data_IF_853400084385
#
_entry.id   IF_853400084385
#
_cell.length_a   1.000
_cell.length_b   1.000
_cell.length_c   1.000
_cell.angle_alpha   90.00
_cell.angle_beta   90.00
_cell.angle_gamma   90.00
#
_symmetry.space_group_name_H-M   'P 1'
#
loop_
_entity.id
_entity.type
_entity.pdbx_description
1 polymer ?
#
# COMPACT_ATOMS: atom_id res chain seq x y z
N UNK A 1 -4.74 -15.25 31.85
CA UNK A 1 -5.45 -14.60 31.14
C UNK A 1 -6.72 -14.45 31.42
N UNK A 2 -6.87 -13.25 31.58
CA UNK A 2 -8.12 -12.70 32.56
C UNK A 2 -9.12 -11.70 31.16
N UNK A 3 -10.16 -11.95 31.43
CA UNK A 3 -11.52 -11.26 30.43
C UNK A 3 -12.11 -10.08 31.43
N UNK A 4 -12.19 -8.73 30.64
CA UNK A 4 -12.43 -7.58 31.64
C UNK A 4 -13.14 -6.61 30.62
N UNK A 5 -14.67 -6.63 31.24
CA UNK A 5 -15.30 -5.47 30.08
C UNK A 5 -15.26 -4.07 30.31
N UNK A 6 -14.67 -3.08 29.35
CA UNK A 6 -14.47 -1.60 29.60
C UNK A 6 -15.10 -0.70 29.32
N UNK A 7 -16.97 -1.54 29.37
CA UNK A 7 -17.80 -0.62 28.65
C UNK A 7 -18.10 0.90 29.97
N UNK A 8 -17.24 0.76 30.90
CA UNK A 8 -17.48 2.04 31.75
C UNK A 8 -16.07 2.69 32.47
N UNK A 9 -16.19 3.01 33.09
CA UNK A 9 -14.78 3.78 34.10
C UNK A 9 -14.53 2.93 34.77
N UNK A 10 -14.99 2.04 35.47
CA UNK A 10 -14.74 1.40 36.68
C UNK A 10 -13.84 -0.09 35.66
N UNK A 11 -14.67 -0.36 34.66
CA UNK A 11 -13.96 -1.80 33.87
C UNK A 11 -12.68 -1.26 33.64
N UNK A 12 -12.54 -0.23 32.82
CA UNK A 12 -11.30 0.25 32.69
C UNK A 12 -10.62 0.59 33.83
N UNK A 13 -10.08 1.05 34.67
CA UNK A 13 -9.38 1.03 35.43
C UNK A 13 -9.10 -0.30 36.17
N UNK A 14 -10.06 -0.98 36.38
CA UNK A 14 -9.77 -2.63 36.77
C UNK A 14 -8.74 -3.15 35.54
N UNK A 15 -9.26 -3.45 33.89
CA UNK A 15 -8.28 -3.63 33.02
C UNK A 15 -7.12 -2.97 33.70
N UNK A 16 -6.84 -1.29 33.50
CA UNK A 16 -5.67 -0.87 33.40
C UNK A 16 -4.69 -1.42 34.97
N UNK A 17 -4.97 -1.46 35.83
CA UNK A 17 -4.35 -2.17 37.44
C UNK A 17 -3.82 -3.46 37.26
N UNK A 18 -4.23 -4.11 35.95
CA UNK A 18 -3.78 -5.52 35.68
C UNK A 18 -2.41 -5.31 34.88
N UNK A 19 -2.14 -4.68 34.31
CA UNK A 19 -0.70 -3.79 34.00
C UNK A 19 0.39 -4.67 34.71
N UNK A 20 1.09 -5.35 34.49
CA UNK A 20 2.55 -5.83 35.37
C UNK A 20 2.31 -6.99 36.43
N UNK A 21 0.81 -7.23 36.12
CA UNK A 21 0.50 -7.76 37.61
C UNK A 21 0.10 -9.74 36.72
N UNK A 22 -0.47 -9.38 35.06
CA UNK A 22 -0.83 -10.60 34.80
C UNK A 22 0.06 -10.81 33.20
N UNK A 23 0.04 -12.09 32.31
CA UNK A 23 0.80 -11.87 31.59
C UNK A 23 0.11 -12.07 30.26
N UNK A 24 -1.29 -11.91 30.22
CA UNK A 24 -2.29 -11.55 29.46
C UNK A 24 -3.40 -10.78 29.99
N UNK A 25 -4.51 -10.05 28.95
CA UNK A 25 -5.67 -9.40 29.77
C UNK A 25 -6.33 -9.82 28.46
N UNK A 26 -7.61 -9.76 28.45
CA UNK A 26 -8.51 -9.55 27.05
C UNK A 26 -9.40 -8.37 27.10
N UNK A 27 -9.48 -7.60 26.80
CA UNK A 27 -10.86 -6.51 26.73
C UNK A 27 -11.49 -6.63 25.52
N UNK A 28 -13.08 -6.45 26.51
CA UNK A 28 -14.64 -6.78 25.93
C UNK A 28 -15.29 -5.25 26.03
N UNK A 29 -15.24 -4.56 24.70
CA UNK A 29 -16.78 -3.77 24.93
C UNK A 29 -18.12 -3.71 24.18
N UNK A 30 -19.46 -3.35 24.56
CA UNK A 30 -20.41 -3.43 23.74
C UNK A 30 -20.31 -2.27 23.08
N UNK A 31 -19.59 -1.01 23.32
CA UNK A 31 -19.44 -0.06 22.44
C UNK A 31 -17.86 0.43 22.24
N UNK A 32 -17.87 0.45 21.11
CA UNK A 32 -16.12 0.85 20.70
C UNK A 32 -16.09 2.06 20.00
N UNK A 33 -15.33 2.93 21.29
CA UNK A 33 -14.88 4.30 21.39
C UNK A 33 -13.21 4.29 21.05
N UNK A 34 -12.64 4.78 20.52
CA UNK A 34 -11.08 4.56 19.94
C UNK A 34 -10.52 4.69 21.18
N UNK A 35 -10.96 5.75 22.13
CA UNK A 35 -10.34 6.42 23.26
C UNK A 35 -9.83 5.22 24.18
N UNK A 36 -10.87 4.97 24.85
CA UNK A 36 -10.32 3.44 25.63
C UNK A 36 -9.38 2.74 25.33
N UNK A 37 -9.42 2.08 24.24
CA UNK A 37 -8.52 1.25 23.42
C UNK A 37 -6.61 1.92 23.52
N UNK A 38 -6.85 2.85 23.28
CA UNK A 38 -5.85 3.90 23.29
C UNK A 38 -5.42 4.00 24.77
N UNK A 39 -5.56 4.32 25.75
CA UNK A 39 -5.26 4.52 26.79
C UNK A 39 -4.87 2.93 27.33
N UNK A 40 -5.60 2.24 27.12
CA UNK A 40 -4.90 0.30 27.23
C UNK A 40 -3.62 0.50 26.90
N UNK A 41 -3.50 0.32 25.47
CA UNK A 41 -2.21 0.45 24.78
C UNK A 41 -1.16 0.97 25.00
N UNK A 42 -1.52 2.12 25.56
CA UNK A 42 -0.27 3.26 26.14
C UNK A 42 -0.20 2.27 27.69
N UNK A 43 -1.34 2.48 28.45
CA UNK A 43 -0.35 1.17 30.34
C UNK A 43 -0.25 0.21 29.90
N UNK A 44 -0.22 -0.47 28.94
CA UNK A 44 0.20 -2.09 28.84
C UNK A 44 1.59 -2.14 28.27
N UNK A 45 2.13 -0.81 27.19
CA UNK A 45 2.77 -1.06 26.61
C UNK A 45 4.25 -0.75 27.71
N UNK A 46 4.91 -1.87 27.38
CA UNK A 46 6.42 -2.17 28.39
C UNK A 46 6.23 -2.25 29.66
N UNK A 47 4.76 -2.93 29.86
CA UNK A 47 4.70 -4.18 31.22
C UNK A 47 4.91 -5.06 31.14
N UNK A 48 5.09 -5.69 30.71
CA UNK A 48 5.18 -7.43 30.49
C UNK A 48 3.80 -8.02 30.27
N UNK A 49 2.64 -7.22 30.30
CA UNK A 49 1.54 -7.87 30.04
C UNK A 49 0.88 -7.57 28.31
N UNK A 50 0.50 -8.70 27.87
CA UNK A 50 -0.08 -8.81 26.52
C UNK A 50 -1.36 -8.22 26.25
N UNK A 51 -2.05 -7.31 25.44
CA UNK A 51 -3.64 -7.38 25.97
C UNK A 51 -3.85 -7.35 24.23
N UNK A 52 -5.01 -7.74 24.34
CA UNK A 52 -5.81 -8.79 23.30
C UNK A 52 -7.16 -8.25 23.42
N UNK A 53 -7.63 -7.53 22.41
CA UNK A 53 -9.22 -6.97 22.04
C UNK A 53 -10.11 -8.09 21.63
N UNK A 54 -11.44 -8.09 21.88
CA UNK A 54 -12.49 -8.92 21.08
C UNK A 54 -12.75 -8.42 20.15
N UNK A 55 -12.55 -8.85 18.88
CA UNK A 55 -13.40 -7.67 17.59
C UNK A 55 -14.19 -9.13 17.25
N UNK A 56 -15.38 -8.63 16.91
CA UNK A 56 -16.93 -9.22 16.13
C UNK A 56 -16.85 -9.03 14.34
N UNK A 57 -15.99 -8.30 14.07
CA UNK A 57 -15.86 -8.79 12.88
C UNK A 57 -14.21 -7.70 12.46
N UNK A 58 -14.29 -7.99 10.77
CA UNK A 58 -12.02 -8.10 10.11
C UNK A 58 -12.41 -6.37 10.80
N UNK A 59 -13.44 -5.42 10.73
CA UNK A 59 -12.83 -3.72 10.23
C UNK A 59 -12.59 -3.32 11.47
N UNK A 60 -13.69 -4.02 13.09
CA UNK A 60 -12.74 -3.77 14.51
C UNK A 60 -11.46 -4.84 14.74
N UNK A 61 -11.09 -5.66 13.73
CA UNK A 61 -9.52 -6.62 14.25
C UNK A 61 -8.84 -5.05 13.80
N UNK A 62 -8.89 -5.13 12.79
CA UNK A 62 -8.57 -3.83 11.59
C UNK A 62 -7.84 -2.61 12.73
N UNK A 63 -8.91 -2.04 13.17
CA UNK A 63 -9.03 -0.90 14.21
C UNK A 63 -7.98 -1.51 14.99
N UNK A 64 -8.07 -2.17 16.17
CA UNK A 64 -7.89 -2.74 17.46
C UNK A 64 -6.16 -2.93 16.79
N UNK A 65 -5.74 -3.87 15.62
CA UNK A 65 -4.42 -4.01 15.68
C UNK A 65 -3.69 -2.79 14.72
N UNK A 66 -4.21 -1.78 14.77
CA UNK A 66 -3.72 -0.54 14.20
C UNK A 66 -3.74 1.06 14.87
N UNK A 67 -4.29 0.92 15.94
CA UNK A 67 -4.49 1.95 17.00
C UNK A 67 -3.22 2.36 17.74
N UNK A 68 -3.12 3.84 17.51
CA UNK A 68 -1.54 4.33 17.89
C UNK A 68 -0.64 3.83 16.91
N UNK A 69 -0.46 3.58 16.01
CA UNK A 69 0.81 2.63 15.16
C UNK A 69 1.10 1.21 15.76
N UNK A 70 0.69 1.46 16.98
CA UNK A 70 0.81 -0.54 17.97
C UNK A 70 -0.08 -1.35 18.21
N UNK A 71 -1.31 -1.10 18.04
CA UNK A 71 -2.36 -1.82 18.14
C UNK A 71 -2.57 -2.68 19.69
N UNK A 72 -3.44 -3.54 19.95
CA UNK A 72 -3.51 -4.45 20.41
C UNK A 72 -1.94 -5.64 20.12
N UNK A 73 -2.01 -6.32 21.52
CA UNK A 73 -0.57 -7.49 21.10
C UNK A 73 -1.52 -8.93 20.03
N UNK A 74 -2.92 -8.82 20.26
CA UNK A 74 -3.55 -9.66 19.31
C UNK A 74 -5.09 -9.45 19.43
N UNK A 75 -5.69 -10.08 18.50
CA UNK A 75 -7.40 -10.45 18.35
C UNK A 75 -7.86 -11.20 19.29
N UNK A 76 -9.03 -11.46 19.91
CA UNK A 76 -9.63 -12.67 19.84
C UNK A 76 -10.95 -12.73 19.01
N UNK A 77 -10.96 -13.39 18.41
CA UNK A 77 -12.53 -13.30 16.80
C UNK A 77 -13.29 -14.06 18.21
N UNK A 78 -14.03 -12.92 18.32
CA UNK A 78 -16.09 -13.34 18.78
C UNK A 78 -17.20 -13.10 18.17
N UNK A 79 -16.98 -14.01 16.92
CA UNK A 79 -17.90 -14.05 15.65
C UNK A 79 -18.59 -15.35 15.87
N UNK A 80 -20.26 -14.95 15.64
CA UNK A 80 -21.05 -16.04 15.71
C UNK A 80 -21.09 -16.71 14.27
N UNK A 81 -20.05 -16.34 13.37
CA UNK A 81 -20.13 -16.65 11.69
C UNK A 81 -18.98 -17.16 11.31
N UNK A 82 -18.66 -18.20 11.21
CA UNK A 82 -17.48 -18.92 10.22
C UNK A 82 -17.34 -17.80 9.12
N UNK A 83 -18.24 -17.89 8.33
CA UNK A 83 -17.92 -16.95 7.03
C UNK A 83 -16.87 -15.35 7.23
N UNK A 84 -16.80 -15.15 8.24
CA UNK A 84 -15.99 -14.22 8.70
C UNK A 84 -14.66 -14.01 8.82
N UNK A 85 -14.48 -15.67 9.35
CA UNK A 85 -12.68 -15.90 9.62
C UNK A 85 -11.91 -15.73 8.40
N UNK A 86 -11.87 -15.56 7.51
CA UNK A 86 -11.50 -15.10 6.11
C UNK A 86 -11.25 -13.71 6.28
N UNK A 87 -11.88 -13.38 6.40
CA UNK A 87 -11.48 -11.45 6.58
C UNK A 87 -10.70 -11.21 7.98
N UNK A 88 -10.87 -12.14 9.20
CA UNK A 88 -9.88 -11.76 9.93
C UNK A 88 -8.76 -12.49 9.55
N UNK A 89 -8.51 -13.53 8.86
CA UNK A 89 -7.21 -14.22 8.51
C UNK A 89 -6.38 -12.98 7.80
N UNK A 90 -7.21 -12.36 6.60
CA UNK A 90 -6.30 -11.29 5.81
C UNK A 90 -5.81 -10.09 6.46
N UNK A 91 -6.74 -10.03 7.85
CA UNK A 91 -6.63 -8.43 8.68
C UNK A 91 -4.93 -8.83 9.41
N UNK A 92 -4.88 -10.27 9.97
CA UNK A 92 -3.80 -10.73 10.64
C UNK A 92 -2.52 -11.09 9.47
N UNK A 93 -2.15 -11.34 8.92
CA UNK A 93 -1.73 -11.61 7.64
C UNK A 93 -0.75 -10.79 7.40
N UNK A 94 0.18 -10.81 7.54
CA UNK A 94 1.57 -9.73 6.76
C UNK A 94 0.85 -9.76 5.49
N UNK A 95 1.10 -8.11 4.87
CA UNK A 95 1.09 -7.70 3.81
C UNK A 95 1.74 -8.59 2.70
N UNK A 96 1.27 -9.17 1.92
CA UNK A 96 2.31 -9.76 0.83
C UNK A 96 3.35 -9.24 0.19
N UNK A 97 3.99 -10.05 -0.33
CA UNK A 97 5.47 -9.21 -1.03
C UNK A 97 4.99 -9.59 -2.27
N UNK A 98 5.42 -8.75 -2.56
CA UNK A 98 4.96 -8.46 -4.77
C UNK A 98 6.56 -9.25 -5.08
N UNK A 99 6.75 -10.21 -5.94
CA UNK A 99 8.08 -10.54 -6.49
C UNK A 99 8.29 -9.49 -7.93
N UNK A 100 9.51 -8.73 -7.53
CA UNK A 100 9.72 -7.59 -8.02
C UNK A 100 11.22 -8.05 -9.16
N UNK A 101 11.11 -7.54 -10.43
CA UNK A 101 12.17 -8.46 -11.60
C UNK A 101 12.67 -7.03 -11.81
N UNK A 102 13.98 -7.20 -12.27
CA UNK A 102 14.66 -6.64 -12.84
C UNK A 102 14.15 -6.31 -14.58
N UNK A 103 13.91 -5.13 -15.00
CA UNK A 103 13.79 -4.88 -16.45
C UNK A 103 14.69 -4.23 -16.98
N UNK A 104 15.31 -4.25 -18.36
CA UNK A 104 15.88 -3.43 -18.59
C UNK A 104 15.72 -2.52 -19.88
N UNK A 105 15.70 -1.48 -19.45
CA UNK A 105 15.41 -0.19 -20.32
C UNK A 105 16.10 -0.05 -22.01
N UNK A 106 15.06 -0.24 -22.84
CA UNK A 106 15.17 -0.25 -24.24
C UNK A 106 14.98 1.24 -24.90
N UNK A 107 14.11 1.97 -24.38
CA UNK A 107 14.02 3.17 -25.10
C UNK A 107 13.34 4.05 -24.13
N UNK A 108 13.39 5.52 -24.62
CA UNK A 108 12.95 6.17 -23.23
C UNK A 108 12.66 7.31 -24.41
N UNK A 109 11.11 8.21 -24.89
CA UNK A 109 10.78 8.82 -25.91
C UNK A 109 10.01 10.00 -25.65
N UNK A 110 10.08 11.11 -25.24
CA UNK A 110 9.20 12.08 -25.19
C UNK A 110 7.56 12.02 -25.95
N UNK A 111 6.69 12.24 -25.39
CA UNK A 111 5.27 12.22 -25.64
C UNK A 111 4.90 13.89 -25.62
N UNK A 112 3.74 13.73 -26.04
CA UNK A 112 3.14 15.18 -26.55
C UNK A 112 1.98 15.29 -25.36
N UNK A 113 1.52 16.38 -25.18
CA UNK A 113 0.65 16.87 -24.00
C UNK A 113 -0.14 15.42 -23.64
N UNK A 114 -0.57 14.74 -22.29
CA UNK A 114 -1.45 13.96 -22.13
C UNK A 114 -1.76 14.37 -20.54
N UNK A 115 -2.85 13.62 -20.51
CA UNK A 115 -3.83 13.83 -19.19
C UNK A 115 -2.89 12.19 -18.27
N UNK A 116 -2.62 12.87 -16.78
CA UNK A 116 -1.93 12.00 -16.22
C UNK A 116 -2.50 12.50 -14.70
N UNK A 117 -2.54 11.26 -13.88
CA UNK A 117 -2.71 10.84 -12.40
C UNK A 117 -1.67 11.12 -11.71
N UNK A 118 -1.46 12.27 -10.94
CA UNK A 118 -0.47 11.85 -9.35
C UNK A 118 -1.97 11.19 -8.32
N UNK A 119 -1.67 10.56 -7.54
CA UNK A 119 -1.91 9.97 -6.17
C UNK A 119 -1.17 10.47 -5.27
N UNK A 120 -2.55 11.10 -4.41
CA UNK A 120 -2.16 11.55 -3.35
C UNK A 120 -2.48 10.36 -2.23
N UNK A 121 -1.89 9.90 -1.20
CA UNK A 121 -1.92 9.30 -0.06
C UNK A 121 -2.53 10.23 0.74
N UNK A 122 -3.20 9.14 2.21
CA UNK A 122 -2.95 9.53 3.81
C UNK A 122 -1.88 9.15 4.47
N UNK A 123 -0.83 8.83 3.73
CA UNK A 123 0.23 7.97 4.23
C UNK A 123 1.46 8.73 3.89
N UNK A 124 2.54 8.46 4.42
CA UNK A 124 4.28 9.11 4.16
C UNK A 124 4.64 8.12 3.64
N UNK A 125 5.41 8.15 2.37
CA UNK A 125 6.06 7.08 1.93
C UNK A 125 7.67 7.70 2.44
N UNK A 126 8.52 6.63 1.88
CA UNK A 126 9.88 6.99 2.09
C UNK A 126 10.65 6.06 1.20
N UNK A 127 12.14 7.13 0.83
CA UNK A 127 12.81 6.39 -0.83
C UNK A 127 13.05 5.42 -0.45
N UNK A 128 13.01 4.60 -1.78
CA UNK A 128 12.36 3.28 -2.73
C UNK A 128 10.74 3.23 -2.57
N UNK A 129 10.00 3.58 -1.75
CA UNK A 129 9.07 3.88 -1.67
C UNK A 129 7.89 4.38 -2.99
N UNK A 130 6.71 3.44 -3.33
CA UNK A 130 5.79 4.04 -4.48
C UNK A 130 4.88 3.43 -4.75
N UNK A 131 4.24 3.14 -6.11
CA UNK A 131 3.27 2.41 -6.60
C UNK A 131 3.54 1.68 -7.57
N UNK A 132 3.12 0.54 -7.99
CA UNK A 132 3.07 -0.21 -8.98
C UNK A 132 2.36 -0.10 -10.50
N UNK A 133 2.91 0.31 -11.32
CA UNK A 133 2.37 1.56 -12.28
C UNK A 133 2.71 0.58 -13.61
N UNK A 134 2.07 0.54 -14.49
CA UNK A 134 2.03 0.17 -16.07
C UNK A 134 1.58 0.58 -17.25
N UNK A 135 1.43 0.49 -18.49
CA UNK A 135 0.64 1.03 -19.59
C UNK A 135 -0.14 -0.26 -19.93
N UNK A 136 0.46 -1.54 -19.60
CA UNK A 136 -0.20 -2.84 -19.51
C UNK A 136 -0.48 -3.68 -17.90
N UNK A 137 -1.42 -4.71 -18.01
CA UNK A 137 -1.27 -4.86 -16.90
C UNK A 137 -0.58 -6.59 -16.64
N UNK A 138 0.30 -7.17 -17.08
CA UNK A 138 1.15 -7.36 -17.10
C UNK A 138 2.50 -7.45 -16.85
N UNK A 139 2.57 -5.93 -16.69
CA UNK A 139 3.72 -5.68 -15.92
C UNK A 139 3.85 -3.91 -15.73
N UNK A 140 4.14 -3.83 -13.95
CA UNK A 140 3.45 -2.51 -13.37
C UNK A 140 5.25 -2.47 -13.25
N UNK A 141 5.67 -1.06 -13.23
CA UNK A 141 6.56 -0.51 -13.07
C UNK A 141 7.01 0.21 -11.35
N UNK A 142 7.72 -0.24 -10.82
CA UNK A 142 7.83 0.43 -9.15
C UNK A 142 7.92 2.35 -9.61
N UNK A 143 7.09 2.87 -9.20
CA UNK A 143 7.14 4.54 -9.66
C UNK A 143 7.31 5.18 -8.28
N UNK A 144 8.35 5.91 -7.47
CA UNK A 144 8.87 6.22 -6.53
C UNK A 144 7.80 7.37 -6.28
N UNK A 145 7.40 7.53 -4.90
CA UNK A 145 6.92 8.60 -4.30
C UNK A 145 8.19 10.16 -4.67
N UNK A 146 7.49 11.04 -4.72
CA UNK A 146 8.43 12.98 -4.86
C UNK A 146 9.12 12.43 -2.97
N UNK A 147 9.74 11.33 -2.51
CA UNK A 147 9.95 11.46 -1.10
C UNK A 147 11.73 11.74 -1.07
N UNK A 148 12.17 12.17 -2.16
CA UNK A 148 13.66 12.67 -1.98
C UNK A 148 13.62 13.75 -2.40
N UNK A 149 14.58 14.45 -1.47
CA UNK A 149 14.70 16.16 -1.37
C UNK A 149 15.90 16.21 -2.94
N UNK A 150 15.29 16.88 -4.14
CA UNK A 150 15.86 17.57 -4.79
C UNK A 150 16.58 18.85 -4.77
N UNK A 151 16.57 19.60 -4.04
CA UNK A 151 16.98 21.04 -3.33
C UNK A 151 15.87 22.09 -4.43
N UNK A 152 15.10 21.39 -5.35
CA UNK A 152 14.23 22.66 -5.93
C UNK A 152 12.83 22.62 -5.42
N UNK A 153 12.07 21.93 -5.42
CA UNK A 153 11.10 21.83 -4.75
C UNK A 153 11.11 20.79 -3.43
N UNK A 154 9.89 21.24 -2.62
CA UNK A 154 10.00 20.24 -1.74
C UNK A 154 9.45 19.02 -1.82
N UNK A 155 9.96 18.15 -1.03
CA UNK A 155 9.39 16.53 -0.97
C UNK A 155 8.26 16.58 -0.41
N UNK A 156 7.06 15.83 -1.28
CA UNK A 156 5.82 15.56 -1.14
C UNK A 156 5.95 13.99 -0.98
N UNK A 157 6.43 13.19 0.66
CA UNK A 157 6.67 11.82 0.59
C UNK A 157 5.40 10.86 0.57
N UNK A 158 3.82 11.61 0.36
CA UNK A 158 2.88 11.11 0.36
C UNK A 158 2.36 11.20 -1.07
N UNK A 159 2.54 11.45 -2.13
CA UNK A 159 2.24 11.77 -3.50
C UNK A 159 3.60 10.87 -4.30
N UNK A 160 2.80 10.16 -5.27
CA UNK A 160 3.38 9.71 -6.53
C UNK A 160 2.92 9.65 -7.97
N UNK A 161 3.72 10.43 -8.42
CA UNK A 161 3.05 10.88 -9.82
C UNK A 161 3.04 9.71 -10.95
N UNK A 162 2.09 8.98 -10.54
CA UNK A 162 2.12 7.24 -11.35
C UNK A 162 1.78 7.38 -12.32
N UNK A 163 1.31 8.27 -13.60
CA UNK A 163 1.73 7.65 -14.73
C UNK A 163 0.01 8.32 -15.87
N UNK A 164 0.44 7.91 -16.77
CA UNK A 164 -1.20 8.35 -17.85
C UNK A 164 -2.49 7.61 -17.15
N UNK A 165 -3.47 8.66 -17.86
CA UNK A 165 -4.90 8.19 -17.29
C UNK A 165 -5.10 6.38 -17.60
N UNK A 166 -4.86 5.79 -18.87
CA UNK A 166 -4.93 4.51 -19.14
C UNK A 166 -3.92 3.48 -18.42
N UNK A 167 -2.85 3.95 -17.59
CA UNK A 167 -2.21 3.53 -17.14
C UNK A 167 -2.57 2.09 -16.44
N UNK A 168 -2.59 1.02 -15.73
CA UNK A 168 -2.90 0.44 -14.40
C UNK A 168 -1.78 0.44 -13.58
N UNK A 169 -2.85 0.45 -12.15
CA UNK A 169 -2.33 0.42 -10.71
C UNK A 169 -2.00 -1.00 -10.27
N UNK A 170 -1.59 -1.03 -9.17
CA UNK A 170 -2.02 -2.51 -8.70
C UNK A 170 -2.79 -2.07 -7.30
N UNK A 171 -3.97 -3.28 -6.62
CA UNK A 171 -4.70 -2.35 -5.89
C UNK A 171 -4.68 -3.90 -4.99
N UNK A 172 -4.77 -3.76 -3.29
CA UNK A 172 -5.02 -4.96 -2.56
C UNK A 172 -5.67 -6.05 -3.05
N UNK A 173 -5.66 -7.24 -2.57
CA UNK A 173 -6.05 -8.60 -3.54
C UNK A 173 -5.59 -9.16 -4.83
N UNK A 174 -4.41 -8.30 -4.95
CA UNK A 174 -3.88 -8.92 -6.21
C UNK A 174 -4.52 -8.26 -7.34
N UNK A 175 -5.71 -7.47 -7.21
CA UNK A 175 -6.21 -6.92 -8.57
C UNK A 175 -5.41 -5.90 -9.17
N UNK A 176 -5.97 -5.50 -10.26
CA UNK A 176 -5.54 -3.85 -11.05
C UNK A 176 -6.59 -2.44 -11.17
N UNK A 177 -6.25 -1.93 -11.00
CA UNK A 177 -7.34 -0.29 -11.92
C UNK A 177 -7.14 0.12 -12.71
N UNK A 178 -7.39 0.59 -13.47
CA UNK A 178 -7.19 1.84 -14.46
C UNK A 178 -6.84 3.19 -13.52
N UNK A 179 -5.87 4.35 -13.85
CA UNK A 179 -5.49 5.45 -12.89
C UNK A 179 -6.69 5.87 -13.25
N UNK A 180 -7.67 6.50 -14.30
CA UNK A 180 -8.72 6.87 -14.64
C UNK A 180 -9.49 6.57 -13.26
N UNK A 181 -9.64 5.45 -12.85
CA UNK A 181 -10.86 5.64 -12.19
C UNK A 181 -10.51 5.02 -10.69
N UNK A 182 -9.22 5.55 -10.06
CA UNK A 182 -8.96 5.64 -8.73
C UNK A 182 -9.14 6.94 -8.34
N UNK A 183 -10.37 6.80 -6.93
CA UNK A 183 -11.07 8.02 -5.96
C UNK A 183 -10.57 7.91 -4.92
N UNK A 184 -10.67 9.43 -4.47
CA UNK A 184 -10.66 9.58 -2.57
C UNK A 184 -11.07 8.41 -1.77
N UNK A 185 -10.56 8.00 -1.40
CA UNK A 185 -10.73 6.52 -0.41
C UNK A 185 -10.44 5.23 -0.62
N UNK A 186 -10.25 5.38 -2.06
CA UNK A 186 -9.72 3.77 -2.69
C UNK A 186 -8.67 3.82 -1.95
N UNK A 187 -8.38 2.17 -1.71
CA UNK A 187 -7.52 1.47 -1.36
C UNK A 187 -6.48 0.94 -2.63
N UNK A 188 -5.43 2.07 -2.07
CA UNK A 188 -4.11 1.72 -3.16
C UNK A 188 -3.09 0.20 -2.72
N UNK A 189 -1.90 -0.04 -3.20
CA UNK A 189 -1.12 -0.70 -2.61
C UNK A 189 0.62 -0.57 -2.44
N UNK A 190 1.05 0.39 -1.60
CA UNK A 190 2.56 0.63 -1.87
C UNK A 190 3.05 -0.26 -1.56
N UNK A 191 4.09 -0.31 -2.42
CA UNK A 191 5.15 -1.42 -2.52
C UNK A 191 6.70 -0.48 -2.73
N UNK A 192 7.14 -1.16 -1.85
CA UNK A 192 9.24 -0.73 -1.42
C UNK A 192 10.22 -1.94 -2.54
N UNK A 193 11.46 -0.82 -2.87
CA UNK A 193 12.40 -1.82 -3.28
C UNK A 193 12.90 -3.56 -2.91
N UNK A 194 12.33 -3.81 -1.64
CA UNK A 194 12.53 -4.95 -1.63
C UNK A 194 11.01 -5.90 -2.14
N UNK A 195 10.04 -5.29 -2.64
CA UNK A 195 9.06 -5.79 -2.42
C UNK A 195 7.53 -5.63 -1.61
N UNK A 196 8.48 -5.34 -0.43
CA UNK A 196 7.42 -5.27 0.57
C UNK A 196 6.32 -4.68 0.29
N UNK A 197 5.01 -4.76 0.82
CA UNK A 197 3.57 -3.68 0.09
C UNK A 197 3.30 -3.53 1.87
N UNK A 198 2.36 -2.34 1.59
CA UNK A 198 1.21 -2.35 2.64
C UNK A 198 0.17 -1.15 2.40
N UNK A 199 -1.14 -1.15 2.85
CA UNK A 199 -2.03 -0.60 1.74
C UNK A 199 -1.94 0.75 2.38
N UNK A 200 -2.26 1.64 1.88
CA UNK A 200 -2.71 3.31 1.98
C UNK A 200 -4.23 3.54 1.55
N UNK A 201 -4.72 4.51 1.93
CA UNK A 201 -6.01 5.33 1.62
C UNK A 201 -5.38 6.09 0.55
N UNK A 202 -6.46 6.78 -0.55
CA UNK A 202 -6.39 8.03 -1.07
C UNK A 202 -6.60 8.45 -0.84
N UNK A 203 -6.08 10.00 -0.40
CA UNK A 203 -6.66 11.07 -0.45
C UNK A 203 -7.39 11.84 -1.35
N UNK A 204 -6.29 12.14 -2.63
CA UNK A 204 -7.09 12.95 -3.61
C UNK A 204 -6.85 11.93 -4.82
N UNK A 205 -6.42 11.85 -6.32
CA UNK A 205 -6.62 11.85 -7.20
C UNK A 205 -6.43 12.93 -8.21
N UNK A 206 -5.42 13.33 -8.57
CA UNK A 206 -5.27 14.72 -9.47
C UNK A 206 -5.03 14.64 -10.92
N UNK A 207 -5.75 14.36 -11.85
CA UNK A 207 -5.85 14.59 -12.95
C UNK A 207 -5.14 16.01 -13.74
N UNK A 208 -4.28 15.86 -14.44
CA UNK A 208 -3.83 17.44 -15.18
C UNK A 208 -3.40 16.73 -16.15
N UNK A 209 -2.83 17.74 -17.40
CA UNK A 209 -2.00 18.17 -18.56
C UNK A 209 -0.32 18.12 -18.56
N UNK A 210 0.00 17.25 -18.88
CA UNK A 210 1.63 17.43 -18.75
C UNK A 210 2.66 17.03 -19.90
N UNK A 211 3.60 17.37 -20.24
CA UNK A 211 4.34 16.80 -21.52
C UNK A 211 4.60 15.28 -20.71
N UNK A 212 4.43 14.26 -21.46
CA UNK A 212 5.23 12.72 -21.23
C UNK A 212 5.82 12.37 -21.76
N UNK A 213 6.79 10.88 -21.44
CA UNK A 213 7.66 10.45 -21.95
C UNK A 213 6.95 8.84 -22.11
N UNK A 214 7.44 8.38 -22.86
CA UNK A 214 7.18 6.49 -22.66
C UNK A 214 8.53 5.95 -22.63
N UNK A 215 8.34 5.41 -21.34
CA UNK A 215 9.59 4.33 -21.17
C UNK A 215 9.37 2.99 -21.61
N UNK A 216 10.59 2.28 -22.49
CA UNK A 216 10.16 0.84 -22.73
C UNK A 216 11.19 0.39 -22.34
N UNK A 217 10.74 -1.10 -21.95
CA UNK A 217 11.79 -1.91 -21.02
C UNK A 217 11.73 -3.50 -21.65
N UNK A 218 12.42 -4.45 -21.35
CA UNK A 218 11.92 -5.73 -21.13
C UNK A 218 12.94 -6.78 -20.41
N UNK A 219 12.30 -7.82 -20.24
CA UNK A 219 12.56 -8.62 -19.03
C UNK A 219 13.82 -10.03 -20.13
N UNK A 220 14.15 -9.35 -21.65
CA UNK A 220 14.65 -10.28 -22.29
C UNK A 220 13.55 -11.15 -23.20
N UNK A 221 12.65 -11.18 -23.02
CA UNK A 221 11.51 -11.69 -23.52
C UNK A 221 10.34 -11.23 -24.16
N UNK A 222 10.15 -10.27 -23.61
CA UNK A 222 8.98 -9.22 -23.91
C UNK A 222 9.29 -7.72 -23.95
N UNK A 223 8.70 -7.29 -24.50
CA UNK A 223 9.06 -5.57 -24.32
C UNK A 223 6.91 -5.58 -23.62
N UNK A 224 7.32 -3.70 -22.73
CA UNK A 224 6.55 -3.64 -21.84
C UNK A 224 6.86 -2.13 -21.83
N UNK A 225 6.15 -1.40 -21.33
CA UNK A 225 6.09 0.36 -21.35
C UNK A 225 5.17 0.74 -20.48
N UNK A 226 5.39 2.12 -19.65
CA UNK A 226 4.81 2.88 -18.52
C UNK A 226 5.07 4.31 -19.58
N UNK A 227 3.87 5.24 -19.33
CA UNK A 227 3.91 6.60 -20.03
C UNK A 227 3.50 7.20 -18.33
N UNK A 228 5.01 8.06 -18.52
CA UNK A 228 5.12 8.77 -17.09
C UNK A 228 5.35 10.41 -17.97
N UNK A 229 5.46 11.12 -16.94
CA UNK A 229 5.41 12.94 -16.99
C UNK A 229 6.63 12.90 -17.34
N UNK A 230 7.26 13.89 -17.91
CA UNK A 230 8.33 14.27 -18.19
C UNK A 230 8.77 15.24 -17.52
N UNK A 231 9.30 14.58 -16.43
CA UNK A 231 10.27 15.13 -15.22
C UNK A 231 11.10 14.88 -14.58
N UNK A 232 12.23 15.72 -13.90
CA UNK A 232 13.37 15.05 -12.99
C UNK A 232 12.68 14.58 -12.01
N UNK A 233 11.58 14.83 -11.24
CA UNK A 233 11.04 14.47 -9.96
C UNK A 233 10.56 13.16 -10.20
N UNK A 234 10.01 12.40 -11.63
CA UNK A 234 9.65 10.91 -11.42
C UNK A 234 11.03 10.34 -11.49
N UNK A 235 10.69 9.39 -11.11
CA UNK A 235 11.87 8.28 -11.19
C UNK A 235 11.40 7.02 -10.88
N UNK A 236 11.86 5.91 -11.63
CA UNK A 236 11.75 4.49 -11.62
C UNK A 236 12.53 3.87 -10.44
N UNK A 237 12.10 2.99 -9.49
CA UNK A 237 12.74 2.66 -8.83
C UNK A 237 13.87 1.49 -9.18
N UNK A 238 15.16 1.24 -8.82
CA UNK A 238 16.21 0.37 -9.05
C UNK A 238 16.83 -0.71 -7.77
N UNK A 239 17.04 -1.40 -8.02
CA UNK A 239 17.99 -2.14 -6.78
C UNK A 239 18.80 -1.45 -5.86
N UNK A 240 19.67 0.09 -6.50
CA UNK A 240 20.42 0.38 -5.82
C UNK A 240 20.15 1.60 -5.20
N UNK A 241 18.87 2.31 -6.00
CA UNK A 241 18.48 3.41 -6.10
C UNK A 241 17.18 4.03 -6.98
N UNK A 242 16.40 5.10 -7.16
CA UNK A 242 15.67 5.41 -7.83
C UNK A 242 16.33 6.81 -9.44
N UNK A 243 16.17 6.21 -10.39
CA UNK A 243 16.64 6.37 -11.19
C UNK A 243 16.04 7.87 -12.12
N UNK A 244 15.94 9.27 -12.22
CA UNK A 244 15.50 9.82 -12.98
C UNK A 244 14.54 9.56 -14.38
N UNK A 245 13.33 9.69 -14.76
CA UNK A 245 12.95 9.36 -15.88
C UNK A 245 13.59 10.22 -17.16
N UNK A 246 14.27 11.37 -16.50
CA UNK A 246 14.77 11.84 -17.39
C UNK A 246 16.42 11.71 -18.00
N UNK A 247 16.47 11.30 -16.60
CA UNK A 247 17.93 10.49 -16.86
C UNK A 247 18.17 9.23 -17.49
N UNK A 248 17.12 8.69 -17.61
CA UNK A 248 16.88 6.93 -17.98
C UNK A 248 17.51 6.94 -19.44
N UNK A 249 18.22 5.92 -19.79
CA UNK A 249 19.12 5.40 -21.07
C UNK A 249 19.07 3.75 -20.96
N UNK A 250 18.52 3.79 -22.27
CA UNK A 250 18.94 2.43 -22.96
C UNK A 250 19.60 1.10 -22.36
N UNK A 251 19.76 0.49 -21.60
CA UNK A 251 20.56 -0.29 -20.40
C UNK A 251 20.09 -0.30 -18.81
N UNK A 252 19.63 0.99 -18.81
CA UNK A 252 19.12 1.06 -17.37
C UNK A 252 18.61 -0.17 -16.69
N UNK A 253 18.78 -0.37 -15.38
CA UNK A 253 17.49 -1.62 -14.85
C UNK A 253 16.82 -1.05 -14.03
N UNK A 254 15.62 -1.27 -14.22
CA UNK A 254 14.38 -0.82 -13.11
C UNK A 254 13.55 -2.43 -12.25
N UNK A 255 12.88 -1.66 -11.65
CA UNK A 255 12.30 -2.75 -10.92
C UNK A 255 10.79 -2.71 -11.66
N UNK A 256 10.20 -3.82 -11.36
CA UNK A 256 8.95 -4.17 -12.07
C UNK A 256 8.23 -5.35 -11.93
N UNK A 257 6.82 -5.40 -11.72
CA UNK A 257 6.36 -6.57 -11.36
C UNK A 257 5.80 -6.97 -12.48
N UNK A 258 6.07 -8.49 -12.66
CA UNK A 258 5.64 -9.39 -13.85
C UNK A 258 4.62 -10.21 -13.71
N UNK A 259 3.57 -10.18 -14.54
CA UNK A 259 2.77 -11.30 -14.28
C UNK A 259 2.29 -12.32 -15.52
N UNK A 260 2.36 -13.28 -15.25
CA UNK A 260 2.32 -14.36 -16.64
C UNK A 260 0.29 -14.59 -16.59
N UNK A 261 -0.01 -13.72 -17.67
CA UNK A 261 -1.32 -14.11 -18.07
C UNK A 261 -2.23 -12.51 -18.45
N UNK A 262 -3.30 -12.84 -18.92
CA UNK A 262 -3.88 -11.18 -19.56
C UNK A 262 -4.89 -10.86 -18.08
N UNK A 263 -5.17 -9.77 -18.37
CA UNK A 263 -6.47 -8.96 -16.93
C UNK A 263 -7.94 -8.97 -17.89
N UNK A 264 -8.83 -9.23 -17.28
CA UNK A 264 -10.13 -8.80 -17.81
C UNK A 264 -10.65 -7.87 -16.98
N UNK A 265 -10.96 -6.58 -16.73
CA UNK A 265 -11.44 -5.60 -15.75
C UNK A 265 -10.13 -5.71 -14.80
N UNK A 266 -9.47 -5.81 -14.27
CA UNK A 266 -8.25 -5.91 -13.52
C UNK A 266 -8.26 -7.39 -12.52
N UNK A 267 -9.24 -8.44 -13.29
CA UNK A 267 -9.33 -10.07 -12.63
C UNK A 267 -8.04 -10.67 -13.81
N UNK A 268 -7.15 -11.45 -12.90
CA UNK A 268 -6.48 -12.33 -13.50
C UNK A 268 -7.20 -13.34 -14.16
N UNK A 269 -7.17 -13.47 -16.06
CA UNK A 269 -7.30 -14.53 -16.56
C UNK A 269 -6.63 -14.99 -17.19
N UNK A 270 -7.18 -16.53 -17.47
CA UNK A 270 -6.10 -17.36 -18.28
C UNK A 270 -6.49 -16.92 -19.88
N UNK A 271 -6.59 -15.98 -20.42
CA UNK A 271 -6.81 -15.53 -22.00
C UNK A 271 -5.68 -14.89 -22.65
N UNK A 272 -5.47 -15.02 -23.90
CA UNK A 272 -4.46 -14.67 -24.53
C UNK A 272 -4.80 -12.89 -24.94
N UNK A 273 -4.99 -11.90 -23.86
CA UNK A 273 -5.46 -10.42 -24.53
C UNK A 273 -3.55 -10.10 -24.81
N UNK A 274 -4.01 -9.37 -26.42
CA UNK A 274 -2.83 -8.78 -26.97
C UNK A 274 -3.03 -6.85 -26.82
N UNK A 275 -2.41 -6.59 -26.12
CA UNK A 275 -2.58 -5.06 -25.56
C UNK A 275 -1.30 -4.22 -26.49
N UNK A 276 -1.67 -3.33 -27.60
CA UNK A 276 -0.70 -2.68 -28.07
C UNK A 276 -0.56 -1.16 -27.78
#
# INVERSE_FOLDING_TARGET
MESVDIDDPEGQERAMSLAGKRKAVVVRTSDWTVIPLENMIARFAGSGTSVYACASDPADARLFLTTMEKGVDGIVVDSPSPSLLRGFKDVVSESPSEDLSEVSVTSVVPVEMGDRVCVDTCSMMVPGEGMLVGSYSNCLFLVQSESEDNGYVASRPFRVNAGAVHCYISVPGGGTRYLSDVRSGDPVLLCDRHGRTRVASVGRCKVEKRPLLMVSATDGSREYSVMLQNAETIKLVAREGAVSVTSLKPGDKVLARLESGGRHFGMAVEESITER
#
